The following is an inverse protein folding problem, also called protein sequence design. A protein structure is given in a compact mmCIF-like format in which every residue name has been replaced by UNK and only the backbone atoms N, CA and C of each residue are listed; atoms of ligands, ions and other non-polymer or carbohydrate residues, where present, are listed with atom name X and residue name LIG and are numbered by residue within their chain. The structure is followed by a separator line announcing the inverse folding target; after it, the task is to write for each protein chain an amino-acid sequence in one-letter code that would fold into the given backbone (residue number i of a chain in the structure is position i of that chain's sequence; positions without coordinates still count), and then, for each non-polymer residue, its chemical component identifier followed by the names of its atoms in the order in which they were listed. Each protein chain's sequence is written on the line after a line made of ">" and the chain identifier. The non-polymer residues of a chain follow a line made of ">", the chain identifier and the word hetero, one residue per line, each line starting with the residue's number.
data_IF_809192285977
#
_entry.id   IF_809192285977
#
_cell.length_a   1.000
_cell.length_b   1.000
_cell.length_c   1.000
_cell.angle_alpha   90.00
_cell.angle_beta   90.00
_cell.angle_gamma   90.00
#
_symmetry.space_group_name_H-M   'P 1'
#
loop_
_entity.id
_entity.type
_entity.pdbx_description
1 polymer ?
#
# COMPACT_ATOMS: atom_id res chain seq x y z
N UNK A 1 -37.72 -18.63 -73.51
CA UNK A 1 -38.10 -19.22 -72.03
C UNK A 1 -37.65 -18.91 -70.76
N UNK A 2 -38.06 -17.98 -70.11
CA UNK A 2 -38.62 -17.78 -68.92
C UNK A 2 -38.11 -18.30 -67.63
N UNK A 3 -37.49 -17.68 -66.90
CA UNK A 3 -37.80 -17.22 -66.00
C UNK A 3 -37.64 -17.99 -64.24
N UNK A 4 -37.05 -18.00 -63.36
CA UNK A 4 -37.42 -17.38 -61.82
C UNK A 4 -36.39 -17.08 -60.99
N UNK A 5 -35.70 -15.89 -60.80
CA UNK A 5 -35.25 -16.03 -59.70
C UNK A 5 -35.53 -16.62 -58.25
N UNK A 6 -35.06 -17.23 -57.09
CA UNK A 6 -35.12 -17.06 -55.48
C UNK A 6 -33.75 -16.69 -54.83
N UNK A 7 -33.82 -15.86 -54.41
CA UNK A 7 -32.76 -15.42 -53.25
C UNK A 7 -33.43 -15.49 -52.01
N UNK A 8 -32.96 -16.42 -51.24
CA UNK A 8 -32.83 -16.09 -49.83
C UNK A 8 -32.57 -15.54 -49.23
N UNK A 9 -32.68 -14.25 -48.39
CA UNK A 9 -32.23 -13.34 -47.40
C UNK A 9 -32.65 -13.79 -46.33
N UNK A 10 -31.97 -14.53 -45.54
CA UNK A 10 -32.55 -14.70 -43.58
C UNK A 10 -32.38 -13.70 -42.90
N UNK A 11 -33.39 -12.86 -42.68
CA UNK A 11 -33.29 -11.80 -41.92
C UNK A 11 -33.76 -12.62 -40.47
N UNK A 12 -32.11 -11.29 -39.59
CA UNK A 12 -32.33 -12.00 -37.92
C UNK A 12 -33.43 -11.16 -37.29
N UNK A 13 -34.28 -11.10 -36.30
CA UNK A 13 -35.32 -10.29 -35.70
C UNK A 13 -33.70 -9.82 -34.56
N UNK A 14 -34.07 -8.42 -34.55
CA UNK A 14 -33.57 -7.41 -33.79
C UNK A 14 -34.83 -7.43 -32.95
N UNK A 15 -34.97 -7.86 -31.53
CA UNK A 15 -35.61 -7.43 -30.30
C UNK A 15 -34.59 -6.55 -29.33
N UNK A 16 -35.36 -5.52 -29.57
CA UNK A 16 -35.64 -4.27 -28.54
C UNK A 16 -35.98 -4.25 -27.48
N UNK A 17 -35.11 -4.24 -26.39
CA UNK A 17 -35.67 -3.81 -25.14
C UNK A 17 -35.79 -2.57 -24.35
N UNK A 18 -36.92 -2.64 -24.00
CA UNK A 18 -37.69 -1.09 -23.50
C UNK A 18 -36.22 -0.33 -22.50
N UNK A 19 -36.12 0.59 -22.90
CA UNK A 19 -35.28 1.44 -21.87
C UNK A 19 -36.27 1.65 -20.28
N UNK A 20 -35.76 1.35 -18.93
CA UNK A 20 -36.75 1.93 -17.52
C UNK A 20 -35.86 2.55 -17.20
N UNK A 21 -36.32 3.97 -16.93
CA UNK A 21 -35.61 5.01 -16.12
C UNK A 21 -36.44 4.72 -14.81
N UNK A 22 -35.26 4.78 -13.86
CA UNK A 22 -35.87 4.68 -12.44
C UNK A 22 -34.66 5.42 -11.77
N UNK A 23 -35.14 6.84 -11.50
CA UNK A 23 -34.84 7.45 -10.97
C UNK A 23 -34.76 7.11 -9.38
N UNK A 24 -33.96 6.41 -8.19
CA UNK A 24 -34.29 6.50 -7.00
C UNK A 24 -32.69 7.43 -6.68
N UNK A 25 -33.26 8.36 -5.93
CA UNK A 25 -32.47 9.05 -5.11
C UNK A 25 -32.21 8.67 -3.42
N UNK A 26 -31.46 8.17 -3.54
CA UNK A 26 -31.30 7.43 -2.16
C UNK A 26 -30.47 8.19 -0.95
N UNK A 27 -31.35 9.12 -0.39
CA UNK A 27 -31.13 9.70 1.11
C UNK A 27 -30.71 8.67 2.34
N UNK A 28 -29.50 8.68 2.91
CA UNK A 28 -29.36 7.68 3.90
C UNK A 28 -30.36 8.09 4.98
N UNK A 29 -30.83 7.78 6.00
CA UNK A 29 -31.61 8.17 7.34
C UNK A 29 -30.00 8.28 8.35
N UNK A 30 -30.30 9.10 8.50
CA UNK A 30 -29.56 9.61 10.33
C UNK A 30 -29.70 8.87 11.03
N UNK A 31 -28.70 7.93 11.58
CA UNK A 31 -29.22 7.24 13.26
C UNK A 31 -29.85 7.98 14.41
N UNK A 32 -30.62 7.68 14.98
CA UNK A 32 -31.26 8.29 16.00
C UNK A 32 -30.71 8.37 17.32
N UNK A 33 -30.60 10.02 17.62
CA UNK A 33 -29.60 9.97 19.36
C UNK A 33 -30.44 9.68 20.54
N UNK A 34 -29.65 9.15 20.85
CA UNK A 34 -30.30 8.42 22.26
C UNK A 34 -29.41 9.33 23.05
N UNK A 35 -30.06 10.58 23.85
CA UNK A 35 -29.15 10.99 25.28
C UNK A 35 -29.67 10.00 26.48
N UNK A 36 -28.49 9.41 27.42
CA UNK A 36 -28.68 9.01 28.16
C UNK A 36 -28.15 10.07 29.53
N UNK A 37 -29.21 9.84 30.67
CA UNK A 37 -29.02 11.03 31.87
C UNK A 37 -28.21 11.15 32.31
N UNK A 38 -27.30 11.68 32.93
CA UNK A 38 -26.37 11.82 33.84
C UNK A 38 -26.87 11.66 34.86
N UNK A 39 -26.66 10.38 35.82
CA UNK A 39 -27.14 10.34 37.49
C UNK A 39 -25.90 10.29 38.09
N UNK A 40 -25.50 11.72 38.81
CA UNK A 40 -24.50 11.72 39.86
C UNK A 40 -25.15 10.89 41.21
N UNK A 41 -24.27 10.22 41.67
CA UNK A 41 -24.51 9.16 42.58
C UNK A 41 -23.37 9.25 43.60
N UNK A 42 -22.91 9.73 44.61
CA UNK A 42 -21.83 10.05 45.76
C UNK A 42 -22.13 8.83 46.73
N UNK A 43 -21.16 7.93 47.12
CA UNK A 43 -20.93 6.69 48.22
C UNK A 43 -19.19 6.88 48.16
N UNK A 44 -19.01 7.10 49.39
CA UNK A 44 -17.73 7.13 50.09
C UNK A 44 -17.60 5.71 51.00
N UNK A 45 -16.18 5.25 50.86
CA UNK A 45 -15.13 4.41 51.86
C UNK A 45 -15.17 3.16 51.55
N UNK A 46 -14.04 2.31 50.67
CA UNK A 46 -13.21 2.73 51.93
C UNK A 46 -12.27 1.64 52.68
N UNK A 47 -11.50 0.45 52.08
CA UNK A 47 -10.23 0.22 52.78
C UNK A 47 -9.33 -0.32 52.05
N UNK A 48 -8.16 0.10 52.51
CA UNK A 48 -6.89 -0.42 52.05
C UNK A 48 -6.67 -0.97 52.12
N UNK A 49 -5.51 -1.77 50.80
CA UNK A 49 -4.56 -2.78 51.21
C UNK A 49 -3.42 -2.39 50.39
N UNK A 50 -2.12 -2.37 51.60
CA UNK A 50 -0.83 -1.83 51.17
C UNK A 50 0.00 -3.21 50.80
N UNK A 51 0.56 -3.19 49.42
CA UNK A 51 1.18 -4.17 48.66
C UNK A 51 2.92 -2.97 48.53
N UNK A 52 3.58 -2.98 49.33
CA UNK A 52 4.98 -2.81 49.68
C UNK A 52 5.55 -3.34 48.30
N UNK A 53 7.13 -2.93 47.62
CA UNK A 53 7.93 -3.69 46.66
C UNK A 53 8.98 -3.73 47.35
N UNK A 54 9.57 -5.20 47.61
CA UNK A 54 10.77 -5.50 47.70
C UNK A 54 12.17 -5.56 46.75
N UNK A 55 12.54 -4.59 47.15
CA UNK A 55 13.99 -4.89 46.05
C UNK A 55 15.03 -5.93 45.53
N UNK A 56 15.44 -6.36 44.99
CA UNK A 56 17.17 -7.58 44.79
C UNK A 56 16.74 -7.60 43.25
N UNK A 57 18.49 -7.95 43.04
CA UNK A 57 19.29 -7.24 42.77
C UNK A 57 20.01 -7.05 41.51
N UNK A 58 20.75 -6.25 41.01
CA UNK A 58 21.85 -5.67 39.45
C UNK A 58 22.52 -7.28 39.64
N UNK A 59 22.60 -7.53 38.22
CA UNK A 59 23.31 -8.47 37.65
C UNK A 59 24.34 -8.01 36.87
N UNK A 60 25.46 -8.25 36.61
CA UNK A 60 26.82 -7.16 35.60
C UNK A 60 27.60 -7.95 34.65
N UNK A 61 27.29 -7.45 33.08
CA UNK A 61 28.11 -7.27 32.39
C UNK A 61 28.15 -8.61 31.55
N UNK A 62 28.25 -8.95 30.29
CA UNK A 62 28.88 -8.88 28.91
C UNK A 62 28.53 -8.18 27.80
N UNK A 63 29.62 -7.42 27.20
CA UNK A 63 29.48 -6.76 25.99
C UNK A 63 30.49 -7.70 25.07
N UNK A 64 29.51 -8.09 24.50
CA UNK A 64 29.60 -8.88 23.18
C UNK A 64 29.95 -7.52 22.03
N UNK A 65 31.31 -7.67 21.55
CA UNK A 65 31.56 -7.00 20.18
C UNK A 65 31.40 -7.47 19.31
N UNK A 66 30.29 -7.58 18.27
CA UNK A 66 29.99 -7.66 17.27
C UNK A 66 30.43 -7.00 16.61
N UNK A 67 31.11 -6.86 15.34
CA UNK A 67 31.83 -6.05 14.52
C UNK A 67 30.68 -6.25 13.26
N UNK A 68 29.60 -4.77 13.50
CA UNK A 68 28.96 -5.17 12.52
C UNK A 68 29.59 -5.10 10.55
N UNK A 69 29.25 -5.64 9.60
CA UNK A 69 29.83 -5.60 8.25
C UNK A 69 29.34 -4.13 7.59
N UNK A 70 30.80 -3.35 7.78
CA UNK A 70 30.34 -2.10 6.90
C UNK A 70 29.54 -1.96 5.61
N UNK A 71 28.84 -1.41 5.60
CA UNK A 71 28.10 -0.81 4.62
C UNK A 71 28.82 -0.66 3.03
N UNK A 72 28.39 -1.04 2.20
CA UNK A 72 28.87 -1.27 0.59
C UNK A 72 28.96 0.56 0.50
N UNK A 73 29.83 0.80 0.11
CA UNK A 73 29.76 2.46 -0.11
C UNK A 73 29.15 2.42 -1.77
N UNK A 74 28.77 3.68 -2.18
CA UNK A 74 28.12 4.24 -3.28
C UNK A 74 28.67 3.77 -4.53
N UNK A 75 29.92 3.45 -4.65
CA UNK A 75 30.26 2.99 -5.96
C UNK A 75 30.34 1.47 -6.20
N UNK A 76 29.96 0.72 -4.85
CA UNK A 76 29.55 -0.58 -4.85
C UNK A 76 27.97 -0.68 -5.32
N UNK A 77 27.31 0.10 -5.29
CA UNK A 77 25.77 -0.11 -6.01
C UNK A 77 25.89 0.10 -7.46
N UNK A 78 26.63 1.44 -7.61
CA UNK A 78 27.01 1.83 -9.32
C UNK A 78 27.04 0.38 -9.74
N UNK A 79 28.79 -0.20 -9.50
CA UNK A 79 28.73 -1.38 -10.41
C UNK A 79 28.01 -2.78 -10.34
N UNK A 80 27.30 -2.60 -8.97
CA UNK A 80 26.12 -3.78 -9.16
C UNK A 80 24.97 -3.75 -9.95
N UNK A 81 24.34 -2.33 -10.41
CA UNK A 81 23.68 -1.61 -11.15
C UNK A 81 23.87 -1.95 -12.34
N UNK A 82 25.38 -1.91 -12.99
CA UNK A 82 25.60 -2.48 -14.50
C UNK A 82 25.80 -3.75 -14.78
N UNK A 83 25.86 -4.85 -13.94
CA UNK A 83 25.86 -6.16 -14.09
C UNK A 83 24.43 -6.74 -14.55
N UNK A 84 23.68 -6.13 -13.49
CA UNK A 84 22.85 -6.53 -12.97
C UNK A 84 21.57 -6.44 -14.46
N UNK A 85 22.52 -5.34 -15.35
CA UNK A 85 21.43 -5.03 -16.78
C UNK A 85 20.58 -5.79 -17.87
N UNK A 86 21.64 -6.91 -17.45
CA UNK A 86 21.30 -8.20 -19.05
C UNK A 86 19.87 -9.27 -18.27
N UNK A 87 19.73 -9.06 -16.85
CA UNK A 87 18.28 -9.43 -16.77
C UNK A 87 16.74 -8.73 -17.61
N UNK A 88 16.40 -9.31 -18.05
CA UNK A 88 14.34 -8.17 -18.73
C UNK A 88 14.15 -7.84 -17.37
N UNK A 89 14.69 -6.68 -16.99
CA UNK A 89 14.27 -5.95 -15.75
C UNK A 89 12.84 -5.10 -15.63
N UNK A 90 11.74 -5.64 -16.35
CA UNK A 90 10.46 -5.87 -16.88
C UNK A 90 9.51 -4.74 -15.34
N UNK A 91 9.00 -3.89 -15.68
CA UNK A 91 8.07 -3.21 -14.51
C UNK A 91 7.35 -4.36 -13.84
N UNK A 92 7.06 -4.48 -12.42
CA UNK A 92 5.75 -5.49 -11.90
C UNK A 92 4.49 -5.12 -12.66
N UNK A 93 4.66 -3.89 -13.17
CA UNK A 93 2.88 -3.70 -13.48
C UNK A 93 2.84 -2.66 -14.93
N UNK A 94 1.75 -2.55 -15.88
CA UNK A 94 1.61 -1.38 -16.88
C UNK A 94 2.25 -0.25 -16.05
N UNK A 95 3.22 0.53 -16.84
CA UNK A 95 3.69 1.92 -15.96
C UNK A 95 2.41 3.23 -16.95
N UNK A 96 1.54 2.35 -17.28
CA UNK A 96 -0.19 3.81 -17.61
C UNK A 96 -0.78 3.70 -16.64
N UNK A 97 -0.68 2.66 -16.02
CA UNK A 97 -1.55 3.08 -14.65
C UNK A 97 -1.43 3.83 -13.73
N UNK A 98 0.12 4.06 -13.62
CA UNK A 98 0.48 5.36 -12.95
C UNK A 98 0.16 6.86 -14.01
N UNK A 99 -0.64 7.59 -13.49
CA UNK A 99 -1.36 9.02 -14.63
C UNK A 99 -0.17 9.76 -14.94
N UNK A 100 -0.18 10.33 -15.60
CA UNK A 100 0.17 11.11 -16.37
C UNK A 100 0.59 12.40 -15.54
N UNK A 101 -0.91 12.76 -15.02
CA UNK A 101 -0.67 13.74 -14.32
C UNK A 101 0.52 13.71 -12.88
N UNK A 102 0.04 12.47 -12.14
CA UNK A 102 0.80 12.26 -11.03
C UNK A 102 2.51 12.22 -11.23
N UNK A 103 2.98 11.72 -12.33
CA UNK A 103 4.20 11.90 -13.37
C UNK A 103 4.61 13.31 -13.18
N UNK A 104 4.26 14.23 -13.82
CA UNK A 104 3.88 15.64 -13.84
C UNK A 104 4.29 16.44 -12.70
N UNK A 105 3.81 15.93 -11.88
CA UNK A 105 3.57 16.85 -10.55
C UNK A 105 5.07 16.11 -9.02
N UNK A 106 5.59 15.21 -9.89
CA UNK A 106 6.84 14.99 -9.01
C UNK A 106 7.67 16.24 -9.09
N UNK A 107 8.59 16.34 -8.00
CA UNK A 107 9.78 17.55 -8.63
C UNK A 107 10.86 17.05 -9.13
N UNK A 108 11.32 18.39 -9.82
CA UNK A 108 12.16 17.83 -10.89
C UNK A 108 13.66 17.02 -10.37
N UNK A 109 14.15 16.08 -11.29
CA UNK A 109 15.01 15.09 -10.89
C UNK A 109 14.47 13.71 -10.54
N UNK A 110 12.68 13.63 -10.52
CA UNK A 110 12.35 12.81 -9.41
C UNK A 110 11.49 11.80 -10.28
N UNK A 111 11.52 10.57 -10.34
CA UNK A 111 10.97 9.72 -11.13
C UNK A 111 9.86 8.41 -10.20
N UNK A 112 8.72 8.11 -11.17
CA UNK A 112 7.21 7.27 -10.37
C UNK A 112 7.66 6.34 -11.17
N UNK A 113 7.36 4.76 -10.61
CA UNK A 113 7.61 3.62 -11.51
C UNK A 113 7.11 2.49 -11.06
N UNK A 114 6.61 1.39 -11.43
CA UNK A 114 6.52 0.34 -11.07
C UNK A 114 8.01 -0.24 -10.62
N UNK A 115 7.71 -0.93 -9.03
CA UNK A 115 8.82 -1.79 -8.72
C UNK A 115 9.48 -2.70 -9.61
N UNK A 116 10.85 -3.12 -9.75
CA UNK A 116 11.17 -4.15 -10.06
C UNK A 116 12.51 -4.82 -9.83
N UNK A 117 12.84 -6.07 -10.58
CA UNK A 117 13.53 -6.93 -9.46
C UNK A 117 14.82 -6.54 -9.68
N UNK A 118 15.84 -5.69 -9.96
CA UNK A 118 16.38 -4.70 -10.11
C UNK A 118 16.91 -3.86 -8.87
N UNK A 119 15.63 -3.29 -8.22
CA UNK A 119 15.03 -2.43 -7.41
C UNK A 119 15.86 -3.39 -6.00
N UNK A 120 16.18 -4.37 -5.88
CA UNK A 120 16.81 -5.18 -4.81
C UNK A 120 17.74 -4.09 -4.35
N UNK A 121 19.21 -4.23 -5.21
CA UNK A 121 19.99 -3.34 -5.51
C UNK A 121 20.04 -1.85 -5.85
N UNK A 122 18.79 -1.32 -5.89
CA UNK A 122 18.48 -0.03 -6.52
C UNK A 122 17.69 0.76 -4.46
N UNK A 123 17.82 0.06 -3.95
CA UNK A 123 17.60 0.52 -2.23
C UNK A 123 16.26 0.46 -1.78
N UNK A 124 15.67 -0.56 -2.34
CA UNK A 124 14.39 -0.78 -2.08
C UNK A 124 14.22 -0.80 -0.87
N UNK A 125 14.45 -2.09 -0.50
CA UNK A 125 14.89 -2.45 0.96
C UNK A 125 15.51 -1.63 2.47
N UNK A 126 15.91 -0.56 1.84
CA UNK A 126 16.68 0.30 2.78
C UNK A 126 15.67 1.43 3.24
N UNK A 127 15.04 1.65 1.84
CA UNK A 127 13.49 2.48 1.83
C UNK A 127 12.97 2.19 3.06
N UNK A 128 12.32 0.99 2.91
CA UNK A 128 10.86 0.36 3.53
C UNK A 128 11.08 0.37 5.33
N UNK A 129 13.03 0.09 5.66
CA UNK A 129 13.49 0.19 7.10
C UNK A 129 12.98 1.35 7.59
N UNK A 130 12.61 2.71 7.25
CA UNK A 130 12.07 3.78 7.34
C UNK A 130 10.61 3.28 8.82
N UNK A 131 9.94 2.59 7.72
CA UNK A 131 8.43 2.55 8.16
C UNK A 131 8.84 1.22 9.55
N UNK A 132 9.50 -0.10 9.23
CA UNK A 132 9.51 -1.20 10.30
C UNK A 132 10.62 -1.77 9.77
N UNK A 133 10.79 -2.96 11.14
CA UNK A 133 11.50 -3.79 10.40
C UNK A 133 11.97 -4.81 9.40
N UNK A 134 12.42 -4.72 8.66
CA UNK A 134 12.82 -5.94 7.44
C UNK A 134 13.48 -6.76 7.39
N UNK A 135 14.64 -6.80 8.21
CA UNK A 135 15.91 -7.79 8.25
C UNK A 135 16.47 -7.70 7.00
N UNK A 136 17.38 -8.82 6.81
CA UNK A 136 18.17 -8.57 6.27
C UNK A 136 18.68 -9.96 4.68
N UNK A 137 17.30 -10.31 3.96
CA UNK A 137 17.02 -10.91 2.78
C UNK A 137 18.05 -10.72 1.54
N UNK A 138 18.50 -12.31 1.57
CA UNK A 138 18.93 -12.26 0.74
C UNK A 138 18.40 -12.05 -0.75
N UNK A 139 19.65 -11.92 -1.88
CA UNK A 139 18.65 -11.75 -3.61
C UNK A 139 17.74 -12.77 -3.86
N UNK A 140 17.83 -14.51 -3.47
CA UNK A 140 17.50 -15.25 -3.40
C UNK A 140 16.17 -15.01 -3.58
N UNK A 141 16.12 -14.79 -1.82
CA UNK A 141 14.98 -14.31 -0.77
C UNK A 141 13.53 -13.19 -1.80
N UNK A 142 14.49 -12.41 -2.39
CA UNK A 142 13.77 -11.16 -2.42
C UNK A 142 13.33 -11.19 -3.81
N UNK A 143 14.19 -12.07 -4.77
CA UNK A 143 13.74 -12.80 -6.09
C UNK A 143 12.20 -13.77 -6.08
N UNK A 144 12.37 -15.11 -5.10
CA UNK A 144 11.30 -15.71 -4.83
C UNK A 144 10.07 -14.94 -4.04
N UNK A 145 9.91 -14.04 -3.74
CA UNK A 145 9.04 -13.25 -3.11
C UNK A 145 8.75 -12.44 -4.39
N UNK A 146 9.32 -11.60 -5.22
CA UNK A 146 9.14 -10.80 -6.27
C UNK A 146 8.33 -11.46 -7.16
N UNK A 147 8.70 -13.03 -7.51
CA UNK A 147 8.03 -13.57 -8.34
C UNK A 147 6.57 -14.19 -8.08
N UNK A 148 6.29 -14.72 -7.06
CA UNK A 148 5.31 -14.42 -5.95
C UNK A 148 4.33 -13.37 -6.49
N UNK A 149 4.76 -11.86 -6.70
CA UNK A 149 4.31 -10.82 -6.42
C UNK A 149 3.89 -10.78 -7.75
N UNK A 150 4.53 -11.00 -8.51
CA UNK A 150 4.84 -10.83 -10.48
C UNK A 150 3.09 -11.85 -10.96
N UNK A 151 3.08 -12.74 -10.35
CA UNK A 151 2.79 -13.75 -10.57
C UNK A 151 0.90 -13.78 -10.26
N UNK A 152 1.28 -12.66 -9.85
CA UNK A 152 -0.09 -12.07 -9.17
C UNK A 152 -0.65 -10.50 -9.74
N UNK A 153 0.01 -10.29 -10.94
CA UNK A 153 -0.44 -8.76 -11.48
C UNK A 153 -1.44 -8.01 -11.94
N UNK A 154 -2.43 -8.92 -10.91
CA UNK A 154 -4.37 -7.97 -11.56
C UNK A 154 -4.04 -7.44 -9.24
N UNK A 155 -3.50 -7.69 -8.66
CA UNK A 155 -3.33 -7.94 -7.02
C UNK A 155 -2.40 -6.85 -6.54
N UNK A 156 -1.22 -7.27 -6.74
CA UNK A 156 -0.11 -6.31 -6.00
C UNK A 156 0.40 -5.42 -7.01
N UNK A 157 0.15 -3.65 -6.54
CA UNK A 157 0.50 -2.90 -7.59
C UNK A 157 1.59 -2.42 -6.53
N UNK A 158 2.70 -2.80 -7.19
CA UNK A 158 4.36 -2.04 -5.93
C UNK A 158 4.96 -0.69 -6.94
N UNK A 159 4.98 0.27 -6.40
CA UNK A 159 5.28 1.76 -7.17
C UNK A 159 6.60 2.02 -6.12
N UNK A 160 7.50 2.43 -6.72
CA UNK A 160 9.20 3.28 -5.87
C UNK A 160 9.03 4.96 -6.39
N UNK A 161 9.44 5.62 -5.64
CA UNK A 161 10.12 6.75 -6.54
C UNK A 161 11.76 6.39 -6.27
N UNK A 162 12.03 6.64 -7.56
CA UNK A 162 13.74 7.62 -7.50
C UNK A 162 13.87 9.10 -7.64
N UNK A 163 14.91 8.54 -6.84
CA UNK A 163 15.84 10.38 -7.13
C UNK A 163 16.81 10.75 -8.36
N UNK A 164 17.10 11.43 -8.38
CA UNK A 164 18.26 11.90 -9.96
C UNK A 164 19.42 10.58 -10.21
N UNK A 165 19.53 10.47 -9.04
CA UNK A 165 20.70 8.94 -9.21
C UNK A 165 20.12 7.65 -9.57
N UNK A 166 18.89 7.18 -9.44
CA UNK A 166 18.20 6.02 -9.73
C UNK A 166 17.68 5.54 -8.89
N UNK A 167 18.20 5.78 -7.34
CA UNK A 167 17.98 5.77 -6.38
C UNK A 167 16.74 5.33 -5.32
N UNK A 168 15.83 4.42 -5.34
CA UNK A 168 14.91 4.17 -4.63
C UNK A 168 14.64 5.15 -3.64
N UNK A 169 13.71 5.92 -3.48
CA UNK A 169 13.71 7.01 -2.23
C UNK A 169 12.32 6.65 -1.40
N UNK A 170 11.43 6.45 -2.36
CA UNK A 170 9.92 6.52 -1.76
C UNK A 170 9.35 5.23 -2.17
N UNK A 171 8.26 4.64 -1.49
CA UNK A 171 8.01 3.10 -1.57
C UNK A 171 6.03 3.28 -1.69
N UNK A 172 5.53 2.41 -2.24
CA UNK A 172 3.86 2.52 -1.51
C UNK A 172 3.17 0.86 -2.09
N UNK A 173 2.29 0.28 -1.92
CA UNK A 173 1.83 -0.64 -2.18
C UNK A 173 0.28 -0.66 -2.44
N UNK A 174 -0.58 -1.03 -3.23
CA UNK A 174 -1.95 -0.97 -3.37
C UNK A 174 -2.31 -2.20 -3.56
N UNK A 175 -3.08 -2.87 -2.46
CA UNK A 175 -3.31 -4.86 -2.76
C UNK A 175 -4.66 -4.57 -3.05
N UNK A 176 -5.15 -5.07 -4.18
CA UNK A 176 -6.92 -5.13 -4.74
C UNK A 176 -7.25 -6.70 -4.25
N UNK A 177 -8.23 -6.12 -2.65
CA UNK A 177 -9.27 -7.19 -2.34
C UNK A 177 -10.87 -7.36 -3.21
N UNK A 178 -10.84 -8.91 -3.43
CA UNK A 178 -11.89 -9.05 -4.18
C UNK A 178 -13.09 -9.23 -3.12
N UNK A 179 -14.33 -8.75 -3.48
CA UNK A 179 -15.38 -8.95 -2.53
C UNK A 179 -16.39 -9.38 -3.21
N UNK A 180 -17.62 -10.29 -2.46
CA UNK A 180 -18.86 -10.86 -3.18
C UNK A 180 -19.96 -9.60 -2.56
N UNK A 181 -19.36 -8.37 -1.13
CA UNK A 181 -20.26 -7.55 -1.56
C UNK A 181 -20.07 -6.13 -2.07
N UNK A 182 -20.87 -5.45 -2.68
CA UNK A 182 -20.81 -4.32 -3.28
C UNK A 182 -21.02 -4.59 -4.72
N UNK A 183 -21.99 -5.85 -5.21
CA UNK A 183 -21.69 -6.05 -6.59
C UNK A 183 -20.47 -7.00 -6.98
N UNK A 184 -19.86 -7.76 -6.28
CA UNK A 184 -19.04 -8.21 -6.66
C UNK A 184 -17.36 -7.54 -6.70
N UNK A 185 -18.01 -6.00 -5.38
CA UNK A 185 -16.61 -4.83 -5.65
C UNK A 185 -15.33 -5.31 -5.24
N UNK A 186 -14.57 -4.22 -5.80
CA UNK A 186 -12.75 -4.41 -5.07
C UNK A 186 -12.89 -3.19 -4.63
N UNK A 187 -12.05 -3.41 -3.17
CA UNK A 187 -11.24 -2.76 -2.51
C UNK A 187 -10.06 -2.99 -2.75
N UNK A 188 -9.08 -1.23 -2.93
CA UNK A 188 -7.80 -1.28 -2.51
C UNK A 188 -7.31 -0.87 -1.16
N UNK A 189 -6.05 -1.70 -0.76
CA UNK A 189 -5.40 -2.00 0.64
C UNK A 189 -4.16 -1.07 0.56
N UNK A 190 -3.79 0.43 0.81
CA UNK A 190 -2.42 0.64 0.42
C UNK A 190 -1.70 0.41 1.92
N UNK A 191 -0.41 0.29 1.16
CA UNK A 191 0.48 -0.64 2.31
C UNK A 191 1.72 -0.02 2.31
N UNK A 192 2.82 -0.33 3.17
CA UNK A 192 4.31 0.07 2.98
C UNK A 192 4.72 1.54 3.00
N UNK A 193 3.73 2.30 2.86
CA UNK A 193 4.51 3.87 2.27
C UNK A 193 5.26 4.32 3.72
N UNK A 194 6.46 4.49 2.27
CA UNK A 194 7.83 4.75 3.13
C UNK A 194 8.21 5.75 2.39
N UNK A 195 9.22 6.45 3.52
CA UNK A 195 9.85 7.68 2.44
C UNK A 195 11.69 8.24 3.33
N UNK A 196 12.54 7.68 2.18
CA UNK A 196 13.94 7.86 3.16
C UNK A 196 13.77 9.30 3.93
N UNK A 197 14.55 8.95 4.92
CA UNK A 197 14.40 10.30 5.90
C UNK A 197 15.09 11.37 5.41
N UNK A 198 16.25 11.70 4.76
CA UNK A 198 16.78 12.86 3.96
C UNK A 198 15.74 13.15 2.64
N UNK A 199 14.47 12.10 2.42
CA UNK A 199 13.73 12.42 1.43
C UNK A 199 12.23 12.83 1.82
N UNK A 200 11.89 12.75 3.11
CA UNK A 200 11.22 13.23 3.48
C UNK A 200 10.99 14.98 3.19
N UNK A 201 9.62 15.57 3.85
CA UNK A 201 8.92 16.93 3.08
C UNK A 201 8.78 17.43 1.98
N UNK A 202 9.26 16.56 0.91
CA UNK A 202 9.41 16.76 -0.24
C UNK A 202 8.49 16.83 -1.14
N UNK A 203 7.44 16.55 -0.55
CA UNK A 203 5.73 15.68 -0.61
C UNK A 203 6.22 14.52 -2.05
N UNK A 204 6.89 13.33 -1.76
CA UNK A 204 7.22 12.33 -2.45
C UNK A 204 6.23 11.25 -1.83
N UNK A 205 5.46 10.92 -0.63
CA UNK A 205 4.59 10.58 0.08
C UNK A 205 3.08 10.95 -0.41
N UNK A 206 3.51 11.97 -0.42
CA UNK A 206 1.68 12.52 -1.45
C UNK A 206 1.56 11.77 -2.60
N UNK A 207 2.80 12.00 -3.26
CA UNK A 207 2.58 11.30 -4.50
C UNK A 207 2.26 9.71 -4.79
N UNK A 208 3.48 9.32 -4.06
CA UNK A 208 2.84 7.95 -3.76
C UNK A 208 1.56 7.70 -3.62
N UNK A 209 0.57 8.24 -2.57
CA UNK A 209 -0.52 7.99 -2.05
C UNK A 209 -1.80 8.39 -3.76
N UNK A 210 -1.60 9.70 -4.67
CA UNK A 210 -1.89 9.75 -5.04
C UNK A 210 -1.98 8.44 -6.49
N UNK A 211 -0.87 8.28 -6.71
CA UNK A 211 -0.21 7.37 -7.90
C UNK A 211 -1.36 6.07 -7.31
N UNK A 212 -1.25 5.75 -5.87
CA UNK A 212 -1.72 4.44 -5.63
C UNK A 212 -3.39 4.26 -5.46
N UNK A 213 -3.50 5.46 -5.60
CA UNK A 213 -5.36 6.13 -5.15
C UNK A 213 -5.73 6.09 -6.21
N UNK A 214 -4.80 6.55 -7.57
CA UNK A 214 -5.30 6.23 -9.34
C UNK A 214 -5.01 5.25 -9.52
N UNK A 215 -4.36 3.89 -9.25
CA UNK A 215 -4.22 2.91 -9.64
C UNK A 215 -5.16 1.86 -9.23
N UNK A 216 -5.66 2.19 -8.20
CA UNK A 216 -6.93 1.81 -7.19
C UNK A 216 -8.01 1.94 -8.10
N UNK A 217 -8.40 3.33 -8.35
CA UNK A 217 -9.60 3.42 -9.50
C UNK A 217 -9.69 3.35 -10.95
N UNK A 218 -8.61 2.79 -11.25
CA UNK A 218 -8.47 2.63 -12.19
C UNK A 218 -8.66 1.40 -12.80
N UNK A 219 -8.18 0.38 -11.81
CA UNK A 219 -8.46 -1.15 -11.85
C UNK A 219 -9.99 -1.81 -11.36
N UNK A 220 -11.16 -0.34 -10.80
CA UNK A 220 -12.13 -0.72 -10.71
C UNK A 220 -12.39 -0.98 -9.13
N UNK A 221 -11.79 -0.29 -8.26
CA UNK A 221 -11.62 -0.36 -6.94
C UNK A 221 -13.28 0.96 -6.33
N UNK A 222 -14.05 0.16 -5.59
CA UNK A 222 -15.20 1.25 -5.46
C UNK A 222 -14.47 2.01 -4.06
N UNK A 223 -13.41 1.98 -3.22
CA UNK A 223 -12.72 2.58 -2.19
C UNK A 223 -11.01 2.02 -2.30
N UNK A 224 -10.67 2.78 -1.71
CA UNK A 224 -9.14 2.49 -1.14
C UNK A 224 -8.84 2.75 0.12
N UNK A 225 -8.99 2.09 1.25
CA UNK A 225 -8.15 2.10 2.85
C UNK A 225 -6.90 1.95 3.14
N UNK A 226 -6.93 2.26 4.10
CA UNK A 226 -5.32 2.00 4.89
C UNK A 226 -5.32 2.53 6.40
N UNK A 227 -4.58 1.65 7.06
CA UNK A 227 -4.40 1.83 8.48
C UNK A 227 -3.02 3.02 9.21
N UNK A 228 -3.36 3.73 9.79
CA UNK A 228 -2.31 4.72 10.28
C UNK A 228 -2.17 5.12 11.68
N UNK A 229 -1.57 5.46 12.23
CA UNK A 229 -0.98 6.32 13.70
C UNK A 229 -1.81 7.58 13.89
N UNK A 230 -2.52 7.93 15.10
CA UNK A 230 -2.59 9.34 15.18
C UNK A 230 -1.47 9.98 15.03
N UNK A 231 -0.11 9.98 14.68
CA UNK A 231 0.73 10.83 14.87
C UNK A 231 0.91 11.27 13.47
N UNK A 232 0.15 10.54 12.20
CA UNK A 232 0.92 10.86 11.01
C UNK A 232 -0.92 10.87 10.17
N UNK A 233 -1.84 10.31 11.24
CA UNK A 233 -3.18 10.89 10.45
C UNK A 233 -3.20 12.41 9.53
N UNK A 234 -2.89 13.59 10.44
CA UNK A 234 -2.94 14.73 9.15
C UNK A 234 -2.41 14.75 8.25
N UNK A 235 -1.59 13.59 8.13
CA UNK A 235 -0.56 13.24 6.70
C UNK A 235 -1.74 13.15 5.66
N UNK A 236 -2.49 11.93 6.05
CA UNK A 236 -3.54 11.04 4.85
C UNK A 236 -5.02 12.19 4.55
N UNK A 237 -4.78 13.13 6.27
CA UNK A 237 -5.77 13.74 5.62
C UNK A 237 -5.35 14.58 4.57
N UNK A 238 -4.11 15.29 4.31
CA UNK A 238 -3.93 16.05 3.63
C UNK A 238 -3.80 15.76 2.09
N UNK A 239 -3.65 13.78 2.02
CA UNK A 239 -4.11 13.53 1.15
C UNK A 239 -5.31 13.07 0.30
N UNK A 240 -6.29 13.64 1.04
CA UNK A 240 -7.69 13.24 0.65
C UNK A 240 -8.32 12.74 1.49
N UNK A 241 -8.00 11.65 1.94
CA UNK A 241 -8.64 10.32 2.91
C UNK A 241 -9.43 10.76 4.31
N UNK A 242 -10.15 10.13 5.11
CA UNK A 242 -11.04 10.36 6.08
C UNK A 242 -10.99 9.24 7.05
N UNK A 243 -10.64 9.83 8.07
CA UNK A 243 -10.96 8.55 9.23
C UNK A 243 -12.40 7.66 8.92
N UNK A 244 -12.18 6.52 8.62
CA UNK A 244 -13.16 5.54 8.62
C UNK A 244 -13.44 4.68 9.50
N UNK A 245 -12.90 3.90 10.65
CA UNK A 245 -12.52 3.10 11.29
C UNK A 245 -11.63 3.10 12.25
N UNK A 246 -11.13 1.83 13.15
CA UNK A 246 -10.50 1.51 13.83
C UNK A 246 -9.71 0.34 13.71
N UNK A 247 -8.53 0.28 13.54
CA UNK A 247 -7.47 -0.99 13.05
C UNK A 247 -7.30 -1.36 14.68
N UNK A 248 -7.46 -3.17 14.24
CA UNK A 248 -7.76 -3.91 15.45
C UNK A 248 -6.79 -4.87 15.26
N UNK A 249 -5.29 -5.01 15.92
CA UNK A 249 -4.04 -5.92 15.72
C UNK A 249 -4.38 -7.05 16.99
N UNK A 250 -4.32 -8.55 16.46
CA UNK A 250 -3.64 -9.32 17.11
C UNK A 250 -2.24 -9.82 16.45
N UNK A 251 -1.18 -9.54 17.09
CA UNK A 251 0.51 -10.61 16.90
C UNK A 251 0.41 -12.00 17.67
N UNK A 252 0.81 -12.56 16.68
CA UNK A 252 1.37 -14.39 16.97
C UNK A 252 2.70 -14.33 17.23
N UNK A 253 3.09 -14.83 18.38
CA UNK A 253 4.69 -15.23 18.92
C UNK A 253 5.22 -15.91 17.51
N UNK A 254 6.05 -15.19 17.06
CA UNK A 254 6.97 -15.99 15.82
C UNK A 254 8.42 -15.67 16.37
N UNK A 255 9.31 -16.73 16.99
CA UNK A 255 10.68 -16.79 17.37
C UNK A 255 11.22 -15.88 16.44
N UNK A 256 12.23 -14.90 16.34
CA UNK A 256 12.52 -15.01 14.63
C UNK A 256 13.13 -15.85 14.19
N UNK A 257 13.12 -15.71 13.20
CA UNK A 257 13.68 -16.76 12.01
C UNK A 257 15.14 -16.06 11.89
N UNK A 258 16.48 -16.23 12.70
CA UNK A 258 17.52 -15.77 12.80
C UNK A 258 18.58 -16.00 11.71
#
# INVERSE_FOLDING_TARGET
>A
MAESQISTETSIPTTTLPAAEVVNKMTSPEPPTTAIPQTNGILSNGVASEHTPTPTPAETKQASTTIAPSEPTLPAYAAAISEAADQDDTPLFSPTLISDETKATLPTGYTIRPLRRSDYFGGYLPTLRVLTTVGEPTQAEFDARYDFISSRNDTYYILVICDESGTVVGTGAVIVERKFIHNMGLVGHIEDIAVAKNQQGKKLGLRIIQALDSVAEKVGCYKSILDCSEANEGFYVKCGFKRAGLEMAHYYDTTPKI
#
